data_IF_372727284779
#
_entry.id   IF_372727284779
#
_cell.length_a   1.000
_cell.length_b   1.000
_cell.length_c   1.000
_cell.angle_alpha   90.00
_cell.angle_beta   90.00
_cell.angle_gamma   90.00
#
_symmetry.space_group_name_H-M   'P 1'
#
loop_
_entity.id
_entity.type
_entity.pdbx_description
1 polymer ?
#
# COMPACT_ATOMS: atom_id res chain seq x y z
N UNK A 1 38.07 -14.15 24.71
CA UNK A 1 38.72 -14.30 23.15
C UNK A 1 39.33 -16.01 23.34
N UNK A 2 38.45 -17.01 22.52
CA UNK A 2 38.03 -17.10 21.33
C UNK A 2 37.00 -18.16 21.48
N UNK A 3 35.81 -17.82 21.36
CA UNK A 3 34.77 -18.03 19.79
C UNK A 3 35.32 -19.16 19.40
N UNK A 4 34.47 -20.18 19.54
CA UNK A 4 34.04 -21.64 18.77
C UNK A 4 33.47 -21.60 17.85
N UNK A 5 34.55 -21.81 16.21
CA UNK A 5 34.49 -21.81 15.05
C UNK A 5 33.32 -22.97 14.47
N UNK A 6 32.20 -21.90 13.81
CA UNK A 6 31.36 -22.34 13.05
C UNK A 6 32.22 -23.33 11.60
N UNK A 7 31.98 -24.59 12.12
CA UNK A 7 32.23 -25.47 10.94
C UNK A 7 31.53 -25.06 9.85
N UNK A 8 32.44 -24.63 8.84
CA UNK A 8 32.24 -24.12 7.64
C UNK A 8 31.99 -25.25 6.83
N UNK A 9 30.93 -25.38 6.09
CA UNK A 9 30.68 -26.52 5.31
C UNK A 9 31.54 -27.08 3.88
N UNK A 10 31.92 -27.84 4.10
CA UNK A 10 32.95 -28.38 3.03
C UNK A 10 31.71 -29.46 2.24
N UNK A 11 31.50 -29.29 1.15
CA UNK A 11 30.55 -30.20 -0.31
C UNK A 11 29.60 -30.91 0.74
N UNK A 12 28.36 -29.64 0.17
CA UNK A 12 26.97 -30.19 -0.27
C UNK A 12 26.35 -29.20 -0.97
N UNK A 13 25.93 -29.80 -2.55
CA UNK A 13 25.38 -28.63 -3.29
C UNK A 13 24.62 -27.51 -2.30
N UNK A 14 24.42 -26.43 -2.40
CA UNK A 14 23.75 -25.64 -1.73
C UNK A 14 23.79 -24.26 -2.68
N UNK A 15 22.48 -23.54 -3.16
CA UNK A 15 22.55 -22.45 -3.45
C UNK A 15 22.56 -21.32 -2.31
N UNK A 16 23.33 -20.53 -2.41
CA UNK A 16 23.74 -19.16 -1.71
C UNK A 16 22.68 -17.93 -2.35
N UNK A 17 21.72 -17.19 -1.52
CA UNK A 17 20.53 -16.08 -1.71
C UNK A 17 21.66 -15.10 -1.56
N UNK A 18 22.27 -14.51 -2.52
CA UNK A 18 22.44 -12.84 -1.87
C UNK A 18 21.85 -12.21 -3.10
N UNK A 19 21.77 -10.62 -3.04
CA UNK A 19 20.95 -9.50 -3.63
C UNK A 19 21.54 -9.46 -4.68
N UNK A 20 20.41 -9.76 -5.51
CA UNK A 20 19.97 -9.36 -7.03
C UNK A 20 18.32 -9.61 -7.67
N UNK A 21 18.10 -8.58 -8.02
CA UNK A 21 16.76 -8.51 -8.66
C UNK A 21 16.27 -9.73 -9.16
N UNK A 22 15.42 -10.33 -9.02
CA UNK A 22 14.63 -11.73 -9.68
C UNK A 22 16.01 -13.00 -9.56
N UNK A 23 16.55 -12.89 -8.98
CA UNK A 23 17.68 -14.60 -8.73
C UNK A 23 16.78 -15.30 -7.42
N UNK A 24 15.59 -14.57 -6.33
CA UNK A 24 14.94 -15.50 -5.76
C UNK A 24 13.56 -16.20 -6.65
N UNK A 25 13.08 -15.66 -6.93
CA UNK A 25 12.43 -16.31 -7.65
C UNK A 25 13.15 -17.40 -9.23
N UNK A 26 13.75 -17.02 -9.61
CA UNK A 26 14.94 -18.13 -10.14
C UNK A 26 15.24 -18.94 -10.11
N UNK A 27 15.81 -19.04 -8.39
CA UNK A 27 16.32 -20.16 -7.47
C UNK A 27 15.27 -21.00 -7.15
N UNK A 28 13.95 -20.09 -6.55
CA UNK A 28 12.94 -21.17 -6.01
C UNK A 28 12.18 -21.92 -7.44
N UNK A 29 12.27 -21.56 -8.89
CA UNK A 29 11.46 -22.03 -9.69
C UNK A 29 12.61 -23.50 -10.09
N UNK A 30 14.11 -22.57 -9.95
CA UNK A 30 14.97 -23.45 -9.97
C UNK A 30 15.03 -25.02 -9.30
N UNK A 31 14.72 -24.94 -8.24
CA UNK A 31 14.41 -26.11 -6.61
C UNK A 31 13.32 -26.70 -7.42
N UNK A 32 12.26 -26.35 -7.64
CA UNK A 32 10.59 -27.00 -8.48
C UNK A 32 11.10 -27.78 -9.34
N UNK A 33 12.63 -27.77 -10.12
CA UNK A 33 12.98 -29.20 -10.93
C UNK A 33 13.29 -30.04 -10.82
N UNK A 34 13.04 -31.43 -11.14
CA UNK A 34 13.34 -32.88 -10.78
C UNK A 34 15.14 -32.72 -11.31
N UNK A 35 15.33 -32.18 -12.55
CA UNK A 35 16.85 -32.26 -12.48
C UNK A 35 17.65 -30.80 -12.39
N UNK A 36 17.76 -31.05 -10.89
CA UNK A 36 18.15 -29.55 -10.16
C UNK A 36 19.63 -29.96 -9.66
N UNK A 37 20.57 -29.12 -10.02
CA UNK A 37 21.83 -29.02 -9.49
C UNK A 37 22.36 -29.06 -7.77
N UNK A 38 20.94 -28.73 -7.24
CA UNK A 38 21.48 -28.54 -5.65
C UNK A 38 20.32 -29.08 -5.09
N UNK A 39 20.53 -29.53 -3.94
CA UNK A 39 20.05 -29.78 -2.80
C UNK A 39 19.06 -29.23 -1.54
N UNK A 40 20.05 -27.33 -1.46
CA UNK A 40 19.44 -26.79 -0.36
C UNK A 40 19.20 -25.36 -1.03
N UNK A 41 18.59 -24.17 -0.15
CA UNK A 41 18.70 -23.16 -0.70
C UNK A 41 19.47 -22.60 0.94
N UNK A 42 20.21 -21.62 0.86
CA UNK A 42 20.52 -21.05 1.91
C UNK A 42 20.01 -19.53 1.72
N UNK A 43 19.24 -18.77 2.55
CA UNK A 43 18.86 -17.15 2.31
C UNK A 43 19.57 -17.06 4.23
N UNK A 44 20.42 -15.51 3.99
CA UNK A 44 21.20 -15.21 4.60
C UNK A 44 20.37 -14.21 5.70
N UNK A 45 19.32 -12.98 4.94
CA UNK A 45 18.44 -12.30 5.15
C UNK A 45 16.98 -12.68 5.24
N UNK A 46 16.31 -13.79 5.76
CA UNK A 46 15.00 -13.89 5.77
C UNK A 46 13.73 -12.59 5.49
N UNK A 47 14.01 -11.41 6.06
CA UNK A 47 13.14 -10.51 6.18
C UNK A 47 13.07 -10.11 4.74
N UNK A 48 14.23 -10.19 4.08
CA UNK A 48 14.37 -9.82 2.49
C UNK A 48 14.17 -10.87 1.52
N UNK A 49 13.79 -11.96 1.85
CA UNK A 49 13.71 -13.35 1.03
C UNK A 49 12.09 -13.48 1.00
N UNK A 50 11.15 -13.57 2.42
CA UNK A 50 10.35 -13.77 1.86
C UNK A 50 9.36 -12.76 2.24
N UNK A 51 8.07 -12.20 1.78
CA UNK A 51 7.30 -11.11 1.98
C UNK A 51 6.26 -11.72 2.54
N UNK A 52 5.48 -11.20 3.44
CA UNK A 52 3.92 -11.87 3.69
C UNK A 52 4.14 -12.77 3.74
N UNK A 53 2.96 -13.56 3.53
CA UNK A 53 2.98 -15.12 3.56
C UNK A 53 3.48 -16.13 2.46
N UNK A 54 4.31 -15.17 1.69
CA UNK A 54 5.46 -15.85 0.94
C UNK A 54 6.11 -17.70 1.38
N UNK A 55 6.50 -16.96 2.42
CA UNK A 55 7.37 -18.48 3.23
C UNK A 55 6.09 -19.56 3.52
N UNK A 56 4.69 -19.23 4.19
CA UNK A 56 3.80 -20.38 4.20
C UNK A 56 3.20 -20.94 2.60
N UNK A 57 3.62 -20.25 1.55
CA UNK A 57 3.05 -20.73 0.35
C UNK A 57 4.07 -21.23 -0.54
N UNK A 58 5.61 -20.79 -0.35
CA UNK A 58 6.41 -21.62 -0.80
C UNK A 58 7.66 -23.06 -0.40
N UNK A 59 7.56 -22.56 0.75
CA UNK A 59 8.09 -23.73 1.93
C UNK A 59 7.63 -25.71 2.01
N UNK A 60 6.25 -25.54 1.75
CA UNK A 60 5.73 -26.75 1.60
C UNK A 60 6.26 -27.30 0.41
N UNK A 61 6.05 -26.44 -0.83
CA UNK A 61 6.53 -26.77 -2.43
C UNK A 61 8.11 -27.46 -2.44
N UNK A 62 9.16 -26.33 -1.21
CA UNK A 62 10.19 -26.85 -1.32
C UNK A 62 10.17 -28.53 -0.48
N UNK A 63 9.44 -28.32 0.43
CA UNK A 63 9.48 -29.79 1.36
C UNK A 63 9.07 -30.58 0.21
N UNK A 64 7.99 -30.51 -0.09
CA UNK A 64 7.45 -31.78 -1.02
C UNK A 64 8.84 -32.12 -2.25
N UNK A 65 9.07 -30.90 -2.69
CA UNK A 65 10.32 -31.13 -3.83
C UNK A 65 11.84 -32.13 -3.68
N UNK A 66 11.45 -32.08 -1.76
CA UNK A 66 13.15 -32.18 -0.76
C UNK A 66 14.19 -30.96 -0.83
N UNK A 67 13.73 -29.72 -1.03
CA UNK A 67 14.64 -29.13 -1.24
C UNK A 67 14.53 -28.39 0.27
N UNK A 68 15.80 -28.68 0.71
CA UNK A 68 16.48 -27.82 2.00
C UNK A 68 16.39 -26.23 2.57
N UNK A 69 15.54 -25.98 3.24
CA UNK A 69 15.66 -24.20 3.53
C UNK A 69 16.50 -24.40 4.82
N UNK A 70 17.31 -23.19 4.43
CA UNK A 70 18.49 -22.77 5.74
C UNK A 70 18.22 -21.17 5.62
N UNK A 71 18.46 -21.21 7.15
CA UNK A 71 18.32 -19.26 7.18
C UNK A 71 19.07 -19.90 8.91
N UNK A 72 20.01 -18.73 8.71
CA UNK A 72 21.29 -18.83 10.18
C UNK A 72 20.63 -18.49 10.91
N UNK A 73 19.57 -17.31 10.73
CA UNK A 73 18.65 -16.39 11.70
C UNK A 73 17.83 -17.16 12.49
N UNK A 74 17.61 -17.90 12.09
CA UNK A 74 16.75 -19.30 13.13
C UNK A 74 17.16 -20.41 13.49
N UNK A 75 18.42 -20.20 13.58
CA UNK A 75 19.85 -21.94 13.76
C UNK A 75 19.72 -22.56 12.69
N UNK A 76 19.55 -22.33 11.39
CA UNK A 76 20.16 -23.54 10.97
C UNK A 76 19.11 -23.92 9.81
N UNK A 77 18.74 -25.12 9.56
CA UNK A 77 17.99 -25.65 8.69
C UNK A 77 16.73 -25.08 8.93
N UNK A 78 15.74 -25.02 8.39
CA UNK A 78 13.95 -24.84 8.65
C UNK A 78 13.44 -26.40 8.82
N UNK A 79 13.02 -26.74 10.12
CA UNK A 79 12.55 -27.80 10.13
C UNK A 79 10.97 -28.08 9.93
N UNK A 80 10.20 -28.42 9.00
CA UNK A 80 8.69 -28.20 8.66
C UNK A 80 7.54 -28.74 9.62
N UNK A 81 8.17 -29.48 10.34
CA UNK A 81 7.49 -29.74 11.56
C UNK A 81 7.55 -29.00 13.07
N UNK A 82 8.11 -28.07 13.14
CA UNK A 82 8.42 -27.07 14.00
C UNK A 82 7.71 -25.87 13.97
N UNK A 83 6.75 -25.72 14.85
CA UNK A 83 6.07 -24.51 15.07
C UNK A 83 6.98 -23.39 15.23
N UNK A 84 8.25 -23.21 15.92
CA UNK A 84 9.01 -22.98 16.77
C UNK A 84 9.48 -21.56 15.56
N UNK A 85 9.07 -22.75 13.94
CA UNK A 85 10.51 -22.04 12.84
C UNK A 85 9.25 -21.64 12.13
N UNK A 86 8.04 -21.92 12.16
CA UNK A 86 7.38 -21.24 11.44
C UNK A 86 6.69 -19.86 12.00
N UNK A 87 6.68 -19.76 13.53
CA UNK A 87 6.08 -18.80 13.84
C UNK A 87 7.38 -18.13 13.79
N UNK A 88 8.60 -18.16 13.85
CA UNK A 88 10.00 -17.25 13.63
C UNK A 88 10.14 -16.65 11.80
N UNK A 89 9.72 -17.55 11.37
CA UNK A 89 9.57 -17.25 9.47
C UNK A 89 8.52 -16.15 9.38
N UNK A 90 7.59 -16.66 9.94
CA UNK A 90 6.00 -15.60 10.06
C UNK A 90 6.45 -14.18 10.60
N UNK A 91 7.40 -14.18 11.39
CA UNK A 91 7.51 -12.56 12.16
C UNK A 91 8.68 -11.91 11.30
N UNK A 92 9.17 -12.33 10.67
CA UNK A 92 10.63 -11.79 9.49
C UNK A 92 9.30 -11.41 8.05
N UNK A 93 8.56 -12.42 7.62
CA UNK A 93 7.00 -11.56 7.07
C UNK A 93 6.85 -10.82 7.39
N UNK A 94 6.20 -10.57 8.42
CA UNK A 94 5.52 -9.45 9.11
C UNK A 94 6.57 -8.00 9.11
N UNK A 95 7.70 -8.51 9.34
CA UNK A 95 8.54 -7.08 9.83
C UNK A 95 8.77 -6.82 8.29
N UNK A 96 9.31 -6.94 7.39
CA UNK A 96 8.98 -6.70 5.75
C UNK A 96 8.02 -5.81 6.06
N UNK A 97 6.71 -6.46 5.95
CA UNK A 97 5.79 -5.67 5.58
C UNK A 97 5.36 -4.17 6.33
N UNK A 98 5.74 -4.25 7.91
CA UNK A 98 5.50 -3.35 8.54
C UNK A 98 6.91 -1.95 8.22
N UNK A 99 8.07 -2.24 7.79
CA UNK A 99 8.92 -1.44 7.24
C UNK A 99 8.70 -0.92 6.35
N UNK A 100 7.78 -1.45 5.16
CA UNK A 100 7.42 -1.13 3.96
C UNK A 100 6.21 -0.03 4.39
N UNK A 101 5.47 -0.45 4.97
CA UNK A 101 4.31 0.45 5.35
C UNK A 101 5.07 1.86 6.41
N UNK A 102 5.83 1.48 6.81
CA UNK A 102 6.28 2.92 7.30
C UNK A 102 6.84 3.83 6.10
N UNK A 103 7.54 3.34 5.45
CA UNK A 103 8.08 4.02 4.48
C UNK A 103 7.04 4.58 3.63
N UNK A 104 6.20 3.59 3.37
CA UNK A 104 4.88 4.47 2.59
C UNK A 104 4.19 5.53 2.96
N UNK A 105 3.82 5.33 4.73
CA UNK A 105 3.37 5.77 5.24
C UNK A 105 3.71 7.43 5.47
N UNK A 106 5.54 7.47 5.60
CA UNK A 106 6.43 8.81 5.76
C UNK A 106 6.67 9.16 4.94
N UNK A 107 6.36 8.67 3.73
CA UNK A 107 6.63 9.64 2.11
C UNK A 107 5.10 10.34 1.59
N UNK A 108 4.04 9.14 2.14
CA UNK A 108 3.03 9.62 2.11
C UNK A 108 2.37 11.32 2.96
N UNK A 109 2.86 11.40 4.58
CA UNK A 109 2.23 12.39 5.08
C UNK A 109 3.43 13.46 4.43
N UNK A 110 4.51 13.12 4.51
CA UNK A 110 5.50 14.09 3.78
C UNK A 110 5.26 15.08 2.35
N UNK A 111 4.44 14.13 1.49
CA UNK A 111 3.84 14.51 0.34
C UNK A 111 2.74 15.22 0.74
N UNK A 112 2.40 15.05 1.43
CA UNK A 112 0.66 15.31 1.73
C UNK A 112 1.24 16.84 2.69
N UNK A 113 2.14 16.97 3.63
CA UNK A 113 2.56 18.09 4.02
C UNK A 113 3.27 18.95 3.22
N UNK A 114 3.88 18.42 1.79
CA UNK A 114 4.79 19.60 1.10
C UNK A 114 3.41 19.64 -0.03
N UNK A 115 2.67 19.67 -0.17
CA UNK A 115 1.29 19.37 -1.18
C UNK A 115 0.08 20.85 -0.69
N UNK A 116 0.71 20.70 0.84
CA UNK A 116 -0.34 22.27 1.26
C UNK A 116 0.01 22.96 2.31
N UNK A 117 1.70 23.12 1.95
CA UNK A 117 2.05 24.23 2.66
C UNK A 117 3.12 24.60 1.48
N UNK A 118 3.09 24.51 0.08
CA UNK A 118 4.08 24.63 -0.98
C UNK A 118 3.19 24.43 -2.16
N UNK A 119 3.49 25.50 -2.87
CA UNK A 119 2.36 25.64 -4.42
C UNK A 119 3.15 24.51 -5.35
N UNK A 120 3.81 23.76 -4.67
CA UNK A 120 4.74 22.86 -5.59
C UNK A 120 3.99 21.65 -6.10
N UNK A 121 3.87 21.29 -7.34
CA UNK A 121 3.64 19.63 -8.10
C UNK A 121 4.34 18.58 -7.61
N UNK A 122 3.83 17.75 -7.09
CA UNK A 122 4.38 17.15 -6.32
C UNK A 122 5.11 15.51 -7.41
N UNK A 123 4.45 15.86 -8.47
CA UNK A 123 4.57 14.67 -9.52
C UNK A 123 3.43 14.33 -10.44
N UNK A 124 3.35 13.41 -11.54
CA UNK A 124 2.34 12.76 -12.37
C UNK A 124 1.89 13.84 -12.88
N UNK A 125 0.69 13.19 -13.61
CA UNK A 125 -0.17 13.84 -14.80
C UNK A 125 -0.56 15.41 -14.20
N UNK A 126 -0.48 16.46 -15.25
CA UNK A 126 -1.91 17.22 -14.78
C UNK A 126 -3.12 16.87 -14.91
N UNK A 127 -3.59 17.77 -14.14
CA UNK A 127 -5.45 16.86 -14.11
C UNK A 127 -5.60 18.25 -15.39
N UNK A 128 -6.73 17.61 -16.24
CA UNK A 128 -7.17 18.34 -16.85
C UNK A 128 -7.82 19.62 -16.71
N UNK A 129 -7.75 20.91 -17.80
CA UNK A 129 -7.66 22.13 -17.01
C UNK A 129 -6.67 22.61 -16.23
N UNK A 130 -5.46 21.93 -15.84
CA UNK A 130 -4.11 22.33 -15.39
C UNK A 130 -2.90 22.38 -16.55
N UNK A 131 -2.40 22.92 -16.33
CA UNK A 131 -0.98 22.64 -17.08
C UNK A 131 0.14 22.74 -16.50
N UNK A 132 1.66 22.04 -16.05
CA UNK A 132 2.60 22.37 -15.62
C UNK A 132 3.83 23.95 -15.47
N UNK A 133 3.64 24.73 -14.74
CA UNK A 133 4.30 26.10 -14.95
C UNK A 133 5.35 25.46 -14.24
N UNK A 134 6.41 26.58 -14.88
CA UNK A 134 7.76 26.22 -14.14
C UNK A 134 8.04 27.10 -12.98
N UNK A 135 8.59 25.57 -11.65
CA UNK A 135 8.48 27.22 -10.50
C UNK A 135 9.93 27.66 -9.91
N UNK A 136 11.38 26.86 -10.83
CA UNK A 136 12.43 27.49 -10.54
C UNK A 136 12.99 26.20 -10.36
N UNK A 137 14.34 26.24 -9.65
CA UNK A 137 15.50 25.10 -9.33
C UNK A 137 14.65 24.45 -7.96
N UNK A 138 14.95 23.10 -8.53
CA UNK A 138 14.43 22.44 -7.00
C UNK A 138 14.49 22.19 -6.03
N UNK A 139 14.19 22.50 -4.79
CA UNK A 139 14.26 22.81 -3.44
C UNK A 139 15.50 22.14 -2.98
N UNK A 140 15.59 20.80 -3.24
CA UNK A 140 17.02 19.80 -2.64
C UNK A 140 17.88 20.21 -3.68
N UNK A 141 18.73 20.95 -3.76
CA UNK A 141 20.27 21.45 -4.21
C UNK A 141 21.46 20.64 -4.55
N UNK A 142 21.02 19.14 -4.87
CA UNK A 142 21.86 18.16 -5.33
C UNK A 142 20.91 17.75 -6.76
N UNK A 143 19.76 17.94 -6.47
CA UNK A 143 18.73 17.95 -7.58
C UNK A 143 18.77 19.19 -8.25
N UNK A 144 18.79 20.37 -8.01
CA UNK A 144 18.97 21.24 -8.49
C UNK A 144 20.54 21.32 -9.82
N UNK A 145 21.29 20.87 -8.44
CA UNK A 145 22.49 20.97 -9.48
C UNK A 145 22.79 19.66 -10.74
N UNK A 146 21.83 18.89 -10.50
CA UNK A 146 21.32 17.92 -11.82
C UNK A 146 20.55 18.74 -12.99
N UNK A 147 20.05 20.01 -12.57
CA UNK A 147 19.28 20.47 -13.89
C UNK A 147 17.66 20.33 -13.33
N UNK A 148 17.09 19.93 -12.23
CA UNK A 148 15.96 19.37 -12.13
C UNK A 148 15.26 20.58 -11.63
N UNK A 149 14.07 21.22 -12.61
CA UNK A 149 13.14 21.92 -11.90
C UNK A 149 11.76 21.43 -10.62
N UNK A 150 11.77 22.25 -10.37
CA UNK A 150 10.52 22.27 -9.45
C UNK A 150 9.06 22.53 -10.94
N UNK A 151 7.89 22.56 -10.56
CA UNK A 151 6.69 22.59 -11.33
C UNK A 151 5.70 22.54 -10.35
N UNK A 152 4.85 23.97 -10.87
CA UNK A 152 3.38 24.40 -10.17
C UNK A 152 2.08 23.92 -11.40
N UNK A 153 1.12 23.48 -10.89
CA UNK A 153 0.22 23.98 -11.19
C UNK A 153 -0.41 25.15 -11.57
N UNK A 154 -0.85 25.07 -13.26
CA UNK A 154 -1.29 26.75 -13.16
C UNK A 154 -3.06 26.44 -14.01
N UNK A 155 -4.12 27.09 -14.15
CA UNK A 155 -4.98 26.91 -15.23
C UNK A 155 -4.35 26.79 -16.56
N UNK A 156 -4.48 25.90 -17.20
CA UNK A 156 -4.65 26.03 -18.54
C UNK A 156 -5.74 26.73 -19.37
N UNK A 157 -5.13 27.82 -20.03
CA UNK A 157 -5.65 28.99 -20.87
C UNK A 157 -6.79 28.31 -21.57
N UNK A 158 -6.33 26.95 -22.41
CA UNK A 158 -7.62 26.27 -23.28
C UNK A 158 -8.33 25.49 -22.57
N UNK A 159 -7.78 24.60 -21.41
CA UNK A 159 -8.74 23.59 -20.82
C UNK A 159 -9.61 23.97 -19.64
N UNK A 160 -8.99 25.15 -18.96
CA UNK A 160 -9.57 25.64 -17.75
C UNK A 160 -10.83 25.96 -18.21
N UNK A 161 -11.78 27.32 -19.03
CA UNK A 161 -12.60 27.25 -18.77
C UNK A 161 -13.92 26.37 -19.51
N UNK A 162 -13.53 25.40 -19.90
CA UNK A 162 -13.76 24.09 -19.84
C UNK A 162 -14.72 23.56 -18.74
N UNK A 163 -13.45 23.42 -17.61
CA UNK A 163 -14.01 22.82 -16.66
C UNK A 163 -14.73 23.83 -15.73
N UNK A 164 -14.69 24.72 -15.46
CA UNK A 164 -15.40 26.07 -15.16
C UNK A 164 -17.15 25.75 -15.28
N UNK A 165 -16.82 26.12 -16.75
CA UNK A 165 -18.32 25.46 -17.50
C UNK A 165 -18.61 23.90 -16.81
N UNK A 166 -18.10 23.51 -16.80
CA UNK A 166 -18.69 21.74 -16.33
C UNK A 166 -19.33 21.71 -15.24
N UNK A 167 -18.59 22.86 -14.30
CA UNK A 167 -18.97 23.03 -13.00
C UNK A 167 -20.23 23.79 -12.68
N UNK A 168 -20.19 24.71 -13.86
CA UNK A 168 -21.66 25.93 -13.62
C UNK A 168 -22.92 24.97 -14.24
N UNK A 169 -22.72 24.20 -15.05
CA UNK A 169 -23.85 23.35 -15.47
C UNK A 169 -24.07 21.89 -14.43
N UNK A 170 -23.59 21.43 -13.44
CA UNK A 170 -23.44 20.77 -12.31
C UNK A 170 -24.31 21.23 -11.21
N UNK A 171 -23.81 22.63 -11.31
CA UNK A 171 -24.23 23.39 -10.26
C UNK A 171 -25.80 24.18 -10.53
N UNK A 172 -26.22 24.60 -11.82
CA UNK A 172 -27.21 24.37 -12.36
C UNK A 172 -28.37 22.75 -12.34
N UNK A 173 -27.47 21.73 -11.71
CA UNK A 173 -28.73 20.40 -11.15
C UNK A 173 -28.43 19.78 -13.09
N UNK A 174 -27.77 19.89 -13.93
CA UNK A 174 -27.73 18.99 -15.40
C UNK A 174 -26.88 17.68 -14.47
N UNK A 175 -27.80 16.80 -15.02
CA UNK A 175 -27.12 15.30 -14.80
C UNK A 175 -25.66 14.85 -15.48
N UNK A 176 -24.85 14.18 -15.42
CA UNK A 176 -23.99 13.80 -16.22
C UNK A 176 -23.91 13.18 -17.65
N UNK A 177 -24.74 12.62 -17.69
CA UNK A 177 -24.74 12.32 -19.20
C UNK A 177 -25.21 13.63 -19.58
N UNK A 178 -26.15 14.41 -19.48
CA UNK A 178 -26.72 15.73 -19.98
C UNK A 178 -25.38 16.80 -19.98
N UNK A 179 -24.19 17.06 -19.14
CA UNK A 179 -23.03 17.78 -19.22
C UNK A 179 -22.70 17.56 -20.30
N UNK A 180 -22.15 16.15 -20.74
CA UNK A 180 -21.79 15.18 -21.46
C UNK A 180 -21.61 15.02 -22.70
N UNK A 181 -23.14 15.19 -23.04
CA UNK A 181 -24.06 15.66 -24.45
C UNK A 181 -23.58 17.08 -24.96
N UNK A 182 -24.17 18.25 -23.74
CA UNK A 182 -24.04 19.47 -24.19
C UNK A 182 -22.17 19.69 -24.65
N UNK A 183 -21.31 19.36 -23.96
CA UNK A 183 -19.84 19.71 -24.33
C UNK A 183 -19.91 18.69 -25.68
N UNK A 184 -20.19 17.61 -25.97
CA UNK A 184 -19.97 17.03 -27.57
C UNK A 184 -20.47 17.86 -28.48
N UNK A 185 -21.98 18.03 -28.13
CA UNK A 185 -22.35 18.77 -29.53
C UNK A 185 -22.12 20.35 -29.43
N UNK A 186 -21.42 20.93 -28.23
CA UNK A 186 -20.59 22.40 -28.67
C UNK A 186 -19.30 21.82 -29.05
N UNK A 187 -18.62 20.68 -29.45
CA UNK A 187 -17.36 20.43 -29.93
C UNK A 187 -16.38 20.80 -29.05
N UNK A 188 -16.76 21.05 -27.45
CA UNK A 188 -15.63 21.42 -26.89
C UNK A 188 -14.61 19.91 -26.64
N UNK A 189 -12.91 20.09 -26.66
CA UNK A 189 -12.78 18.58 -27.15
C UNK A 189 -12.24 18.15 -25.69
N UNK A 190 -12.74 16.55 -25.02
CA UNK A 190 -12.50 16.00 -24.54
C UNK A 190 -11.29 15.79 -23.58
N UNK A 191 -10.72 15.20 -22.82
CA UNK A 191 -9.19 14.97 -22.12
C UNK A 191 -8.74 14.24 -23.33
N UNK A 192 -9.44 13.01 -24.05
CA UNK A 192 -8.74 12.14 -24.89
C UNK A 192 -8.94 12.87 -26.32
N UNK A 193 -9.35 13.68 -26.65
CA UNK A 193 -9.26 14.56 -27.94
C UNK A 193 -8.59 15.43 -28.15
N UNK A 194 -8.08 15.98 -26.42
CA UNK A 194 -7.24 16.94 -26.37
C UNK A 194 -6.01 16.53 -26.33
N UNK A 195 -5.62 15.85 -25.76
CA UNK A 195 -3.99 14.97 -25.46
C UNK A 195 -4.57 13.62 -25.88
N UNK A 196 -4.24 12.95 -27.51
CA UNK A 196 -4.66 11.96 -28.39
C UNK A 196 -3.72 10.95 -27.50
N UNK A 197 -2.41 11.07 -27.89
CA UNK A 197 -1.02 10.59 -27.41
C UNK A 197 -0.64 9.76 -25.99
N UNK A 198 -2.01 10.60 -25.15
CA UNK A 198 -1.95 10.13 -23.61
C UNK A 198 -3.09 9.87 -23.27
N UNK A 199 -4.10 9.42 -24.31
CA UNK A 199 -5.37 8.65 -23.86
C UNK A 199 -5.54 7.96 -25.49
N UNK A 200 -4.86 7.04 -25.71
CA UNK A 200 -4.83 5.82 -26.95
C UNK A 200 -5.52 4.68 -26.70
N UNK A 201 -5.65 4.60 -25.52
CA UNK A 201 -6.92 3.58 -24.97
C UNK A 201 -8.38 4.41 -24.91
N UNK A 202 -8.41 5.38 -24.98
CA UNK A 202 -10.04 5.94 -25.09
C UNK A 202 -10.63 6.52 -26.62
N UNK A 203 -11.92 6.52 -26.39
CA UNK A 203 -12.29 7.01 -27.89
C UNK A 203 -12.49 8.33 -27.89
N UNK A 204 -11.94 8.93 -28.95
CA UNK A 204 -11.77 10.90 -28.66
C UNK A 204 -13.02 11.62 -28.62
N UNK A 205 -13.98 10.64 -30.50
CA UNK A 205 -14.89 11.54 -30.72
C UNK A 205 -16.29 12.21 -29.50
N UNK A 206 -15.64 12.37 -28.19
CA UNK A 206 -16.58 13.06 -27.37
C UNK A 206 -16.30 12.84 -25.94
N UNK A 207 -17.52 13.60 -24.76
CA UNK A 207 -17.43 13.65 -23.62
C UNK A 207 -18.25 12.06 -23.36
N UNK A 208 -17.56 11.63 -22.09
CA UNK A 208 -18.39 10.31 -21.70
C UNK A 208 -18.79 10.99 -19.96
N UNK A 209 -19.63 10.70 -19.86
CA UNK A 209 -20.65 10.78 -18.60
C UNK A 209 -19.33 10.73 -17.16
N UNK A 210 -18.80 9.63 -17.40
CA UNK A 210 -17.54 8.91 -16.57
C UNK A 210 -16.80 9.98 -16.53
N UNK A 211 -16.21 10.74 -17.60
CA UNK A 211 -15.09 11.69 -17.74
C UNK A 211 -15.72 12.96 -16.58
N UNK A 212 -16.95 13.41 -17.02
CA UNK A 212 -17.58 14.57 -16.55
C UNK A 212 -17.52 14.00 -14.90
N UNK A 213 -17.89 13.03 -14.59
CA UNK A 213 -18.22 12.75 -13.00
C UNK A 213 -16.54 13.15 -12.83
N UNK A 214 -15.63 12.03 -13.11
CA UNK A 214 -14.29 12.19 -12.31
C UNK A 214 -13.67 13.40 -12.43
N UNK A 215 -14.05 14.49 -13.37
CA UNK A 215 -13.49 15.76 -12.98
C UNK A 215 -14.37 16.50 -12.03
N UNK A 216 -15.23 16.40 -11.79
CA UNK A 216 -16.45 17.11 -10.56
C UNK A 216 -15.43 16.09 -9.52
N UNK A 217 -15.17 14.60 -9.27
CA UNK A 217 -14.69 14.38 -7.80
C UNK A 217 -13.26 14.18 -7.76
N UNK A 218 -12.80 14.78 -8.48
CA UNK A 218 -11.56 14.82 -8.77
C UNK A 218 -11.07 16.32 -7.75
N UNK A 219 -11.97 17.26 -7.60
CA UNK A 219 -11.90 18.74 -6.96
C UNK A 219 -13.31 18.74 -6.01
N UNK A 220 -13.77 18.04 -5.61
CA UNK A 220 -14.29 17.52 -4.35
C UNK A 220 -13.62 16.64 -3.63
N UNK A 221 -12.08 16.67 -3.67
CA UNK A 221 -11.26 16.17 -2.90
C UNK A 221 -10.16 16.71 -2.07
N UNK A 222 -10.58 17.46 -1.71
CA UNK A 222 -9.63 18.58 -0.63
C UNK A 222 -10.34 17.51 0.93
N UNK A 223 -9.54 16.28 1.35
CA UNK A 223 -9.58 15.72 2.37
C UNK A 223 -9.60 17.01 3.50
N UNK A 224 -10.82 17.29 4.24
CA UNK A 224 -11.07 18.36 4.92
C UNK A 224 -10.13 17.37 6.16
N UNK A 225 -9.35 17.69 6.54
CA UNK A 225 -8.55 17.69 7.74
C UNK A 225 -9.22 17.69 9.18
N UNK A 226 -9.33 16.75 9.91
CA UNK A 226 -10.04 16.62 11.09
C UNK A 226 -9.97 17.90 11.52
N UNK A 227 -10.89 18.37 12.09
CA UNK A 227 -10.81 19.59 13.45
C UNK A 227 -9.98 19.18 14.34
N UNK A 228 -9.48 19.81 15.59
CA UNK A 228 -9.23 19.72 17.01
C UNK A 228 -10.20 19.34 17.42
N UNK A 229 -11.18 19.50 17.32
CA UNK A 229 -12.77 19.42 18.18
C UNK A 229 -13.11 18.07 17.35
N UNK A 230 -13.17 17.95 16.60
CA UNK A 230 -13.44 16.53 15.87
C UNK A 230 -12.82 15.25 15.77
N UNK A 231 -11.53 15.74 16.44
CA UNK A 231 -10.45 14.62 17.09
C UNK A 231 -10.50 14.15 18.71
N UNK A 232 -11.13 15.33 19.28
CA UNK A 232 -11.17 15.77 20.85
C UNK A 232 -12.64 14.89 20.66
N UNK A 233 -13.11 15.02 19.80
CA UNK A 233 -14.69 14.16 20.33
C UNK A 233 -14.70 12.47 19.61
N UNK A 234 -13.95 12.71 18.84
CA UNK A 234 -13.54 11.20 18.46
C UNK A 234 -12.83 10.36 19.38
N UNK A 235 -11.60 10.98 20.12
CA UNK A 235 -10.70 10.76 21.17
C UNK A 235 -11.52 10.33 22.36
N UNK A 236 -13.26 11.15 22.79
CA UNK A 236 -14.16 10.97 23.78
C UNK A 236 -14.53 10.09 23.36
N UNK A 237 -15.02 9.67 22.21
CA UNK A 237 -16.28 8.56 21.92
C UNK A 237 -15.58 7.28 22.08
N UNK A 238 -14.33 7.29 21.89
CA UNK A 238 -12.60 5.93 21.53
C UNK A 238 -12.64 5.74 23.50
N UNK A 239 -12.65 6.79 24.04
CA UNK A 239 -11.75 6.89 25.00
C UNK A 239 -13.40 6.07 26.63
N UNK A 240 -14.48 6.86 26.00
CA UNK A 240 -16.01 6.38 26.93
C UNK A 240 -15.81 4.81 26.03
N UNK A 241 -15.55 3.95 24.87
CA UNK A 241 -16.15 2.69 25.02
C UNK A 241 -14.56 2.19 25.30
N UNK A 242 -13.25 2.61 25.87
CA UNK A 242 -12.60 2.01 26.29
C UNK A 242 -12.60 1.62 28.02
N UNK A 243 -13.28 2.74 28.78
CA UNK A 243 -13.86 2.59 29.97
C UNK A 243 -14.74 1.80 29.93
N UNK A 244 -16.11 1.81 29.42
CA UNK A 244 -17.37 0.91 29.03
C UNK A 244 -16.45 -0.82 29.74
N UNK A 245 -15.39 -0.88 28.41
CA UNK A 245 -15.08 -1.88 27.87
C UNK A 245 -14.29 -2.25 29.34
N UNK A 246 -13.54 -1.62 30.21
CA UNK A 246 -12.89 -1.73 31.37
C UNK A 246 -13.69 -2.00 32.51
N UNK A 247 -15.18 -1.48 32.50
CA UNK A 247 -15.77 -1.67 33.80
C UNK A 247 -16.47 -3.33 33.43
N UNK A 248 -16.78 -3.44 32.09
CA UNK A 248 -17.73 -4.94 31.54
C UNK A 248 -17.13 -5.93 32.39
N UNK A 249 -18.09 -6.37 32.82
CA UNK A 249 -17.99 -8.18 33.85
C UNK A 249 -17.41 -8.80 32.12
N UNK A 250 -16.23 -9.84 32.52
CA UNK A 250 -16.03 -11.30 31.64
C UNK A 250 -17.09 -11.67 30.76
N UNK A 251 -17.90 -11.93 30.67
CA UNK A 251 -19.35 -12.44 30.12
C UNK A 251 -20.01 -11.18 29.17
N UNK A 252 -19.90 -10.06 29.20
CA UNK A 252 -19.93 -8.85 28.75
C UNK A 252 -19.07 -8.63 27.75
N UNK A 253 -17.61 -8.49 28.44
CA UNK A 253 -16.26 -8.34 27.07
C UNK A 253 -16.21 -9.77 26.05
N UNK A 254 -16.53 -10.78 26.81
CA UNK A 254 -16.66 -11.85 26.07
C UNK A 254 -17.53 -11.89 25.11
N UNK A 255 -19.03 -11.43 25.07
CA UNK A 255 -19.84 -11.30 23.90
C UNK A 255 -19.57 -10.31 22.95
N UNK A 256 -19.04 -9.44 23.28
CA UNK A 256 -18.26 -7.91 22.46
C UNK A 256 -17.29 -8.11 21.75
N UNK A 257 -16.31 -9.20 22.17
CA UNK A 257 -15.55 -9.44 21.30
C UNK A 257 -15.74 -10.61 20.31
N UNK A 258 -16.49 -11.93 20.77
CA UNK A 258 -17.36 -12.45 19.41
C UNK A 258 -18.07 -11.39 18.86
N UNK A 259 -18.75 -10.69 18.87
CA UNK A 259 -19.29 -9.53 18.30
C UNK A 259 -18.77 -9.00 16.85
N UNK A 260 -17.55 -8.90 17.67
CA UNK A 260 -16.36 -8.20 16.94
C UNK A 260 -15.78 -8.93 15.92
N UNK A 261 -15.51 -10.42 16.31
CA UNK A 261 -14.48 -11.09 15.38
C UNK A 261 -13.07 -11.12 15.98
N UNK A 262 -12.97 -10.47 17.24
CA UNK A 262 -11.99 -10.81 18.03
C UNK A 262 -11.65 -12.26 18.43
N UNK A 263 -10.55 -12.75 18.62
CA UNK A 263 -10.50 -14.10 19.08
C UNK A 263 -9.14 -13.51 19.89
N UNK A 264 -9.22 -14.28 21.24
CA UNK A 264 -8.49 -14.10 22.11
C UNK A 264 -7.74 -14.99 22.54
N UNK A 265 -5.98 -16.04 22.30
CA UNK A 265 -5.70 -17.01 22.63
C UNK A 265 -4.55 -16.66 24.13
N UNK A 266 -5.07 -17.27 24.84
CA UNK A 266 -3.84 -17.57 26.08
C UNK A 266 -2.88 -18.40 26.00
N UNK A 267 -1.73 -18.24 25.84
CA UNK A 267 -0.84 -18.99 26.02
C UNK A 267 -0.08 -18.97 27.06
N UNK A 268 -0.84 -20.21 28.22
CA UNK A 268 0.00 -20.06 29.87
C UNK A 268 1.22 -20.51 29.92
N UNK A 269 2.15 -21.01 29.16
CA UNK A 269 3.49 -21.35 29.51
C UNK A 269 4.32 -19.23 29.26
N UNK A 270 4.05 -18.98 28.60
CA UNK A 270 4.72 -17.39 28.17
C UNK A 270 3.63 -16.36 28.96
N UNK A 271 2.85 -16.68 29.63
CA UNK A 271 1.92 -15.47 30.36
C UNK A 271 1.13 -14.50 29.09
N UNK A 272 1.04 -15.17 27.77
CA UNK A 272 0.86 -13.94 26.81
C UNK A 272 -0.54 -14.18 25.97
N UNK A 273 -1.33 -13.20 26.43
CA UNK A 273 -2.67 -13.07 24.95
C UNK A 273 -2.41 -12.46 23.66
N UNK A 274 -2.43 -13.55 22.81
CA UNK A 274 -2.70 -13.25 21.49
C UNK A 274 -3.89 -12.54 21.30
N UNK A 275 -4.55 -11.86 20.16
CA UNK A 275 -5.31 -11.20 19.83
C UNK A 275 -5.52 -11.03 18.16
N UNK A 276 -6.47 -11.40 17.72
CA UNK A 276 -6.43 -11.97 16.36
C UNK A 276 -7.88 -11.23 15.75
N UNK A 277 -8.08 -10.10 15.27
CA UNK A 277 -9.78 -9.43 14.66
C UNK A 277 -9.78 -9.96 13.23
N UNK A 278 -10.66 -10.68 13.19
CA UNK A 278 -11.58 -10.31 11.86
C UNK A 278 -12.20 -9.10 11.58
N UNK A 279 -11.21 -8.17 10.60
CA UNK A 279 -11.96 -6.61 10.27
C UNK A 279 -13.11 -6.65 9.25
N UNK A 280 -13.34 -7.78 8.38
CA UNK A 280 -14.51 -8.17 7.36
C UNK A 280 -15.35 -7.73 8.10
N UNK A 281 -15.79 -8.71 9.66
CA UNK A 281 -17.09 -8.13 10.50
C UNK A 281 -17.41 -6.75 10.41
N UNK A 282 -16.32 -5.91 11.13
CA UNK A 282 -16.71 -4.57 11.28
C UNK A 282 -16.94 -3.95 10.37
N UNK A 283 -16.48 -3.77 9.15
CA UNK A 283 -16.97 -3.01 7.79
C UNK A 283 -18.42 -3.19 7.10
N UNK A 284 -19.49 -3.76 8.14
CA UNK A 284 -20.78 -4.24 7.84
C UNK A 284 -21.72 -2.90 8.28
N UNK A 285 -21.22 -2.01 9.60
CA UNK A 285 -22.02 -1.12 9.59
C UNK A 285 -21.69 0.74 9.09
N UNK A 286 -20.77 1.03 8.03
CA UNK A 286 -20.55 2.41 8.00
C UNK A 286 -21.24 2.16 6.04
N UNK A 287 -22.54 1.98 6.01
CA UNK A 287 -23.43 2.49 5.20
C UNK A 287 -24.49 3.89 5.49
N UNK A 288 -23.70 4.56 4.84
CA UNK A 288 -24.96 5.69 4.44
C UNK A 288 -25.51 6.67 5.38
N UNK A 289 -24.99 7.67 6.04
CA UNK A 289 -25.75 8.82 6.41
C UNK A 289 -25.61 10.57 5.95
N UNK A 290 -26.32 10.98 4.79
CA UNK A 290 -26.39 11.72 4.20
C UNK A 290 -25.33 12.64 3.74
#
# INVERSE_FOLDING_TARGET
>A
MRAGGVRLLQRRHCLRLQRLPGRSERALRAGLRPARSFDGIVVGEPQRAFYGNLFGLTFPLLTHHGVTLWVPEVGGQVDPDSEAHEIGMGLFGGMAKGERNRVKTRTKTSMHELAATTDRHLGGRPPYGYALADAGPHPNRSKAAAGQRAHRLEPDPVTAPHVGRIFDLYVAGDGFRAIAQRLTDDGIPSPSAYDPARNTHRDPRGWSHGTVRAEIAAVARPARPFTAREIAALIEELGGIASALAEATDDERGALYTTMGLRLEFQPQAQVVSATADLSRVAGRVRRGT
#
